data_IF_013392064549
#
_entry.id   IF_013392064549
#
_cell.length_a   1.000
_cell.length_b   1.000
_cell.length_c   1.000
_cell.angle_alpha   90.00
_cell.angle_beta   90.00
_cell.angle_gamma   90.00
#
_symmetry.space_group_name_H-M   'P 1'
#
loop_
_entity.id
_entity.type
_entity.pdbx_description
1 polymer ?
#
# COMPACT_ATOMS: atom_id res chain seq x y z
N UNK A 1 36.38 25.86 -43.90
CA UNK A 1 35.43 26.14 -43.08
C UNK A 1 34.85 25.14 -42.68
N UNK A 2 34.95 24.02 -41.97
CA UNK A 2 34.24 23.16 -41.78
C UNK A 2 33.63 23.07 -40.28
N UNK A 3 32.07 23.41 -40.16
CA UNK A 3 31.49 23.39 -39.03
C UNK A 3 30.84 22.12 -38.69
N UNK A 4 31.94 21.44 -37.59
CA UNK A 4 31.11 20.30 -37.42
C UNK A 4 29.37 20.32 -36.38
N UNK A 5 28.60 20.16 -36.28
CA UNK A 5 27.31 19.99 -35.69
C UNK A 5 27.58 19.00 -34.94
N UNK A 6 27.68 18.81 -34.14
CA UNK A 6 27.18 17.90 -32.97
C UNK A 6 26.34 18.19 -32.44
N UNK A 7 25.14 16.88 -32.87
CA UNK A 7 23.36 16.89 -32.71
C UNK A 7 23.73 15.94 -31.01
N UNK A 8 23.46 16.37 -30.17
CA UNK A 8 23.59 16.07 -28.88
C UNK A 8 22.22 15.06 -29.16
N UNK A 9 21.87 13.82 -29.40
CA UNK A 9 20.54 13.24 -29.39
C UNK A 9 20.47 12.57 -28.10
N UNK A 10 20.24 13.20 -27.10
CA UNK A 10 19.60 12.68 -25.64
C UNK A 10 18.65 11.87 -25.71
N UNK A 11 18.21 10.51 -25.68
CA UNK A 11 17.47 9.58 -26.38
C UNK A 11 17.11 9.40 -24.42
N UNK A 12 16.14 9.80 -24.16
CA UNK A 12 15.93 9.65 -22.80
C UNK A 12 14.91 8.46 -22.62
N UNK A 13 15.51 7.24 -23.28
CA UNK A 13 14.20 5.80 -22.79
C UNK A 13 13.85 5.53 -21.13
N UNK A 14 13.47 6.45 -20.29
CA UNK A 14 12.83 5.59 -19.26
C UNK A 14 11.86 4.63 -19.58
N UNK A 15 12.55 3.45 -20.14
CA UNK A 15 11.03 2.21 -20.21
C UNK A 15 11.20 1.70 -18.83
N UNK A 16 10.47 2.47 -18.16
CA UNK A 16 10.34 1.74 -16.60
C UNK A 16 9.44 0.63 -16.53
N UNK A 17 9.62 -0.35 -15.36
CA UNK A 17 9.18 -1.91 -15.10
C UNK A 17 7.70 -1.75 -14.21
N UNK A 18 7.28 -1.47 -15.13
CA UNK A 18 5.34 -1.41 -14.37
C UNK A 18 5.29 -2.30 -14.05
N UNK A 19 5.41 -3.58 -14.55
CA UNK A 19 4.70 -4.98 -14.89
C UNK A 19 5.45 -5.34 -13.99
N UNK A 20 6.33 -5.34 -12.94
CA UNK A 20 6.96 -5.96 -11.83
C UNK A 20 6.26 -5.44 -10.70
N UNK A 21 6.17 -4.06 -10.51
CA UNK A 21 5.40 -3.43 -9.36
C UNK A 21 4.29 -3.72 -9.40
N UNK A 22 3.46 -4.21 -10.77
CA UNK A 22 1.81 -4.74 -10.80
C UNK A 22 1.57 -5.88 -10.01
N UNK A 23 2.58 -6.65 -10.42
CA UNK A 23 2.51 -7.93 -9.66
C UNK A 23 2.40 -7.93 -8.31
N UNK A 24 3.60 -7.43 -7.95
CA UNK A 24 3.83 -7.20 -6.58
C UNK A 24 2.67 -6.43 -5.49
N UNK A 25 1.78 -5.57 -6.34
CA UNK A 25 1.11 -4.82 -5.74
C UNK A 25 0.05 -5.63 -5.51
N UNK A 26 -0.68 -6.51 -6.40
CA UNK A 26 -1.49 -7.11 -6.12
C UNK A 26 -1.45 -8.03 -5.11
N UNK A 27 -0.19 -8.69 -5.38
CA UNK A 27 -0.01 -9.77 -3.79
C UNK A 27 0.32 -8.77 -2.51
N UNK A 28 0.68 -7.62 -2.13
CA UNK A 28 0.00 -6.97 -1.44
C UNK A 28 -1.40 -6.66 -0.99
N UNK A 29 -1.94 -6.42 -1.82
CA UNK A 29 -3.36 -6.09 -1.66
C UNK A 29 -4.00 -7.31 -1.41
N UNK A 30 -3.98 -8.30 -1.76
CA UNK A 30 -4.54 -9.94 -1.07
C UNK A 30 -3.79 -10.14 0.17
N UNK A 31 -2.55 -9.70 0.44
CA UNK A 31 -2.64 -9.93 2.09
C UNK A 31 -3.02 -8.78 2.58
N UNK A 32 -3.18 -7.93 2.19
CA UNK A 32 -3.85 -6.74 3.39
C UNK A 32 -5.53 -7.52 3.35
N UNK A 33 -6.07 -8.10 2.16
CA UNK A 33 -7.20 -8.87 2.46
C UNK A 33 -7.75 -9.92 2.83
N UNK A 34 -6.36 -10.38 3.48
CA UNK A 34 -6.15 -11.98 4.03
C UNK A 34 -6.10 -11.53 5.66
N UNK A 35 -5.28 -11.04 6.09
CA UNK A 35 -4.60 -10.07 7.05
C UNK A 35 -6.48 -9.54 7.50
N UNK A 36 -6.99 -8.71 6.99
CA UNK A 36 -8.10 -8.12 7.49
C UNK A 36 -9.13 -9.30 7.91
N UNK A 37 -8.97 -10.33 7.13
CA UNK A 37 -9.87 -11.13 7.00
C UNK A 37 -9.68 -12.22 9.03
N UNK A 38 -8.31 -12.60 8.69
CA UNK A 38 -7.64 -13.11 9.77
C UNK A 38 -7.81 -12.24 11.38
N UNK A 39 -7.57 -10.64 11.18
CA UNK A 39 -8.04 -9.86 12.65
C UNK A 39 -9.53 -9.69 12.75
N UNK A 40 -10.22 -9.99 12.04
CA UNK A 40 -11.30 -10.14 11.88
C UNK A 40 -12.47 -10.90 12.82
N UNK A 41 -11.28 -12.44 12.94
CA UNK A 41 -12.29 -13.88 12.46
C UNK A 41 -11.41 -13.73 14.02
N UNK A 42 -9.81 -13.98 14.31
CA UNK A 42 -9.37 -14.68 15.32
C UNK A 42 -9.68 -14.35 16.46
N UNK A 43 -9.56 -14.95 17.63
CA UNK A 43 -9.70 -15.02 18.89
C UNK A 43 -8.21 -14.94 19.64
N UNK A 44 -7.07 -15.44 18.94
CA UNK A 44 -5.60 -15.62 19.69
C UNK A 44 -4.92 -13.90 19.24
N UNK A 45 -4.39 -13.21 20.25
CA UNK A 45 -3.75 -12.11 20.34
C UNK A 45 -2.26 -12.16 19.21
N UNK A 46 -1.64 -13.12 19.44
CA UNK A 46 -0.57 -13.42 18.93
C UNK A 46 -0.86 -13.76 17.00
N UNK A 47 -1.96 -14.20 16.95
CA UNK A 47 -2.03 -14.97 15.78
C UNK A 47 -2.86 -13.29 15.18
N UNK A 48 -3.48 -12.44 15.65
CA UNK A 48 -4.06 -11.16 15.39
C UNK A 48 -3.09 -10.05 14.85
N UNK A 49 -1.49 -10.19 16.07
CA UNK A 49 -0.21 -9.23 15.86
C UNK A 49 0.88 -9.96 14.40
N UNK A 50 0.61 -11.31 14.47
CA UNK A 50 1.04 -11.55 13.19
C UNK A 50 0.36 -11.40 11.85
N UNK A 51 -0.80 -11.01 11.85
CA UNK A 51 -1.63 -10.73 10.33
C UNK A 51 -1.06 -9.38 10.38
N UNK A 52 -1.33 -9.02 11.97
CA UNK A 52 -1.36 -7.37 11.54
C UNK A 52 0.27 -6.82 10.80
N UNK A 53 1.42 -7.46 12.09
CA UNK A 53 2.63 -7.29 10.97
C UNK A 53 2.74 -7.43 9.57
N UNK A 54 1.90 -8.42 9.16
CA UNK A 54 1.90 -8.76 7.54
C UNK A 54 1.37 -7.48 6.54
N UNK A 55 -0.05 -7.08 7.10
CA UNK A 55 -0.47 -6.38 6.89
C UNK A 55 0.23 -4.86 6.47
N UNK A 56 1.35 -4.56 7.96
CA UNK A 56 1.75 -3.37 7.90
C UNK A 56 2.87 -3.17 6.87
N UNK A 57 3.61 -4.58 6.56
CA UNK A 57 4.38 -4.50 5.59
C UNK A 57 4.19 -4.55 4.38
N UNK A 58 2.73 -5.22 4.11
CA UNK A 58 2.46 -5.14 2.64
C UNK A 58 1.78 -3.90 2.17
N UNK A 59 0.96 -3.04 3.09
CA UNK A 59 0.83 -1.78 3.06
C UNK A 59 2.09 -0.73 2.58
N UNK A 60 3.08 -1.15 3.68
CA UNK A 60 4.30 -0.41 3.12
C UNK A 60 5.08 -1.02 1.57
N UNK A 61 5.01 -1.78 1.49
CA UNK A 61 5.60 -2.26 -0.54
C UNK A 61 4.21 -1.83 -1.42
N UNK A 62 3.10 -2.04 -0.86
CA UNK A 62 2.29 -1.14 -1.89
C UNK A 62 2.91 0.35 -2.34
N UNK A 63 3.32 0.74 -1.27
CA UNK A 63 3.42 2.40 -1.08
C UNK A 63 4.76 2.88 -2.16
N UNK A 64 5.38 1.61 -2.85
CA UNK A 64 6.67 1.62 -3.49
C UNK A 64 6.17 1.35 -5.19
N UNK A 65 4.81 0.69 -5.06
CA UNK A 65 4.39 0.20 -6.30
C UNK A 65 3.39 1.82 -6.94
N UNK A 66 3.06 1.84 -8.37
CA UNK A 66 2.04 3.12 -8.82
C UNK A 66 0.75 1.98 -9.15
N UNK A 67 -0.20 1.98 -8.56
CA UNK A 67 -1.61 1.39 -9.32
C UNK A 67 -1.89 1.57 -10.82
N UNK A 68 -2.02 0.71 -11.01
CA UNK A 68 -2.81 0.82 -12.76
C UNK A 68 -3.15 2.18 -13.56
N UNK A 69 -4.46 2.48 -12.23
CA UNK A 69 -4.91 3.69 -12.79
C UNK A 69 -4.54 5.24 -12.43
N UNK A 70 -3.47 4.94 -11.81
CA UNK A 70 -2.07 6.26 -11.82
C UNK A 70 -1.35 6.18 -12.83
N UNK A 71 -1.33 4.95 -13.76
CA UNK A 71 -0.08 4.75 -14.83
C UNK A 71 0.30 6.34 -15.41
N UNK A 72 1.19 6.29 -15.71
CA UNK A 72 1.61 7.98 -16.62
C UNK A 72 1.09 9.15 -15.53
N UNK A 73 0.84 9.29 -14.69
CA UNK A 73 0.79 10.42 -13.46
C UNK A 73 1.84 10.53 -12.64
N UNK A 74 1.98 12.13 -13.13
CA UNK A 74 3.32 12.52 -12.24
C UNK A 74 3.64 12.04 -10.76
N UNK A 75 4.82 11.83 -10.33
CA UNK A 75 5.22 10.95 -8.72
C UNK A 75 4.73 12.49 -8.14
N UNK A 76 4.66 13.46 -8.11
CA UNK A 76 4.19 14.99 -7.38
C UNK A 76 2.72 15.25 -7.95
N UNK A 77 1.78 14.40 -8.25
CA UNK A 77 0.40 14.33 -8.28
C UNK A 77 0.01 14.56 -7.48
N UNK A 78 -1.58 15.50 -7.65
CA UNK A 78 -2.44 14.85 -6.27
C UNK A 78 -3.22 14.17 -5.89
N UNK A 79 -3.11 12.93 -7.34
CA UNK A 79 -3.36 11.58 -7.17
C UNK A 79 -2.42 10.77 -5.84
N UNK A 80 -1.57 10.37 -7.16
CA UNK A 80 0.13 9.42 -6.40
C UNK A 80 -0.22 9.77 -5.22
N UNK A 81 0.08 11.28 -4.36
CA UNK A 81 -0.15 11.89 -2.77
C UNK A 81 -1.52 11.18 -2.25
N UNK A 82 -2.28 10.96 -2.47
CA UNK A 82 -3.62 10.62 -1.85
C UNK A 82 -3.57 9.03 -1.73
N UNK A 83 -2.78 8.14 -3.77
CA UNK A 83 -2.86 7.09 -2.74
C UNK A 83 -1.69 6.78 -1.67
N UNK A 84 -0.59 7.13 -1.55
CA UNK A 84 0.36 7.48 -0.34
C UNK A 84 -0.14 7.75 0.80
N UNK A 85 -0.80 8.74 1.30
CA UNK A 85 -2.08 9.15 2.25
C UNK A 85 -2.69 8.09 2.54
N UNK A 86 -3.44 7.71 1.65
CA UNK A 86 -4.49 6.19 1.83
C UNK A 86 -3.98 5.12 2.56
N UNK A 87 -2.34 5.14 2.07
CA UNK A 87 -1.82 3.88 2.70
C UNK A 87 -1.18 4.41 3.85
N UNK A 88 -0.44 5.45 4.19
CA UNK A 88 -0.11 5.67 5.54
C UNK A 88 -1.59 5.72 6.46
N UNK A 89 -2.50 6.05 6.37
CA UNK A 89 -3.77 6.15 7.05
C UNK A 89 -4.13 4.58 7.39
N UNK A 90 -4.26 3.67 6.28
CA UNK A 90 -4.42 2.13 7.21
C UNK A 90 -3.15 1.46 7.69
N UNK A 91 -1.51 1.73 7.29
CA UNK A 91 -0.84 1.89 8.67
C UNK A 91 -0.89 2.33 10.08
N UNK A 92 -1.37 3.15 9.71
CA UNK A 92 -1.51 4.53 11.25
C UNK A 92 -2.62 3.37 12.19
N UNK A 93 -3.44 2.87 11.41
CA UNK A 93 -4.64 2.50 11.93
C UNK A 93 -4.51 0.94 12.44
N UNK A 94 -3.47 -0.26 11.50
CA UNK A 94 -2.93 -1.15 11.72
C UNK A 94 -2.49 -0.98 13.13
N UNK A 95 -1.36 0.14 13.24
CA UNK A 95 -0.57 0.13 14.20
C UNK A 95 -1.37 0.53 15.65
N UNK A 96 -2.60 1.26 15.61
CA UNK A 96 -3.34 1.34 16.77
C UNK A 96 -4.03 0.16 17.23
N UNK A 97 -4.80 -1.20 16.10
CA UNK A 97 -5.26 -2.29 16.45
C UNK A 97 -3.78 -3.14 16.99
N UNK A 98 -2.82 -2.84 16.41
CA UNK A 98 -1.65 -3.57 17.14
C UNK A 98 -1.17 -3.45 18.41
N UNK A 99 -1.53 -1.91 18.87
CA UNK A 99 -1.39 -1.86 20.20
C UNK A 99 -2.31 -2.53 21.21
N UNK A 100 -3.29 -2.51 20.71
CA UNK A 100 -4.90 -3.28 21.69
C UNK A 100 -4.30 -4.98 21.65
N UNK A 101 -3.90 -5.45 20.48
CA UNK A 101 -3.84 -6.60 20.09
C UNK A 101 -2.49 -7.24 21.61
N UNK A 102 -1.09 -6.22 21.21
CA UNK A 102 -0.47 -6.42 22.17
C UNK A 102 -0.74 -6.44 23.73
N UNK A 103 -1.62 -5.29 24.30
CA UNK A 103 -2.16 -5.65 25.35
C UNK A 103 -3.20 -6.55 25.93
N UNK A 104 -3.11 -7.85 24.80
CA UNK A 104 -4.14 -8.77 25.26
C UNK A 104 -5.77 -7.96 24.83
N UNK A 105 -5.98 -7.04 24.96
CA UNK A 105 -7.30 -6.77 23.97
C UNK A 105 -7.43 -6.38 22.68
N UNK A 106 -7.98 -8.41 22.56
CA UNK A 106 -8.30 -8.91 21.15
C UNK A 106 -9.82 -8.54 20.66
N UNK A 107 -10.88 -7.88 22.02
CA UNK A 107 -12.23 -7.64 21.62
C UNK A 107 -12.16 -5.98 20.95
N UNK A 108 -11.08 -4.88 21.86
CA UNK A 108 -11.06 -4.06 21.90
C UNK A 108 -10.31 -3.72 20.28
N UNK A 109 -9.04 -4.60 19.80
CA UNK A 109 -8.85 -4.49 18.24
C UNK A 109 -9.27 -5.29 17.44
N UNK A 110 -10.46 -5.84 17.42
CA UNK A 110 -11.72 -6.30 16.66
C UNK A 110 -12.41 -5.00 16.39
N UNK A 111 -12.76 -4.02 17.68
CA UNK A 111 -13.90 -3.02 17.23
C UNK A 111 -12.92 -1.70 16.56
N UNK A 112 -11.71 -1.55 16.65
CA UNK A 112 -11.12 -0.24 15.67
C UNK A 112 -10.18 -1.02 14.66
N UNK A 113 -10.34 -2.51 13.99
CA UNK A 113 -9.95 -3.38 12.82
C UNK A 113 -11.68 -3.06 12.06
N UNK A 114 -12.30 -3.03 12.24
CA UNK A 114 -13.45 -2.38 11.59
C UNK A 114 -12.99 -1.02 10.46
N UNK A 115 -12.50 -0.04 11.14
CA UNK A 115 -12.08 1.59 10.79
C UNK A 115 -10.85 0.37 9.33
N UNK A 116 -10.27 -0.24 9.52
CA UNK A 116 -9.09 -0.55 8.06
C UNK A 116 -10.08 -1.35 7.33
N UNK A 117 -11.33 -2.28 7.16
CA UNK A 117 -12.45 -2.27 6.26
C UNK A 117 -12.34 -1.10 5.59
N UNK A 118 -13.00 -0.21 6.21
CA UNK A 118 -13.26 1.32 5.76
C UNK A 118 -12.17 2.34 5.05
N UNK A 119 -10.78 2.34 5.72
CA UNK A 119 -9.97 2.59 4.76
C UNK A 119 -9.35 1.89 3.60
N UNK A 120 -9.44 0.48 3.35
CA UNK A 120 -8.78 -0.09 2.59
C UNK A 120 -9.87 -0.14 1.51
N UNK A 121 -11.56 -0.34 1.82
CA UNK A 121 -12.54 -0.01 0.55
C UNK A 121 -12.43 1.34 -0.27
N UNK A 122 -12.64 2.41 0.61
CA UNK A 122 -12.01 3.64 0.00
C UNK A 122 -10.77 3.97 -0.71
N UNK A 123 -9.68 3.83 -0.09
CA UNK A 123 -8.83 3.95 -1.34
C UNK A 123 -8.75 2.79 -2.36
N UNK A 124 -9.31 1.23 -1.95
CA UNK A 124 -9.46 0.48 -2.87
C UNK A 124 -10.06 1.33 -4.30
N UNK A 125 -11.41 1.36 -3.90
CA UNK A 125 -12.07 2.31 -5.06
C UNK A 125 -11.55 3.01 -5.99
N UNK A 126 -10.69 4.26 -5.14
CA UNK A 126 -10.10 5.40 -5.49
C UNK A 126 -9.08 5.03 -6.66
N UNK A 127 -8.03 3.85 -6.26
CA UNK A 127 -6.92 3.68 -6.89
C UNK A 127 -6.62 2.28 -7.45
N UNK A 128 -7.94 1.31 -7.39
CA UNK A 128 -7.78 0.24 -8.17
C UNK A 128 -8.64 0.34 -9.73
#
# INVERSE_FOLDING_TARGET
MRKHVIAMLSLSLLFGSASLYAADLEHDMDTLKAGLNTVMKTSDAQEMQKALGEMRQAAQDAKKSTPEKLEGEPADSAQIKDYHAGLDSLIAQIDVVDQLAKANNVDGAKAEAKKLADIRNANHKKFR
#
